data_IF_864309402540
#
_entry.id   IF_864309402540
#
_cell.length_a   1.000
_cell.length_b   1.000
_cell.length_c   1.000
_cell.angle_alpha   90.00
_cell.angle_beta   90.00
_cell.angle_gamma   90.00
#
_symmetry.space_group_name_H-M   'P 1'
#
loop_
_entity.id
_entity.type
_entity.pdbx_description
1 polymer ?
#
# COMPACT_ATOMS: atom_id res chain seq x y z
N UNK A 1 -6.60 -7.16 -3.00
CA UNK A 1 -7.06 -6.37 -3.84
C UNK A 1 -6.23 -7.17 -5.18
N UNK A 2 -7.06 -7.16 -6.16
CA UNK A 2 -6.50 -7.14 -7.63
C UNK A 2 -6.01 -6.49 -8.16
N UNK A 3 -5.00 -6.44 -8.89
CA UNK A 3 -4.26 -6.12 -9.84
C UNK A 3 -4.21 -6.43 -11.09
N UNK A 4 -3.51 -5.43 -12.40
CA UNK A 4 -3.42 -5.76 -13.23
C UNK A 4 -2.00 -5.60 -14.36
N UNK A 5 -1.34 -6.01 -14.67
CA UNK A 5 -0.03 -5.68 -15.40
C UNK A 5 0.10 -6.71 -15.97
N UNK A 6 0.87 -6.19 -17.93
CA UNK A 6 1.20 -7.31 -18.79
C UNK A 6 0.21 -7.83 -19.00
N UNK A 7 -0.75 -8.50 -18.55
CA UNK A 7 -1.17 -9.98 -18.86
C UNK A 7 -1.49 -10.57 -17.48
N UNK A 8 -0.32 -10.16 -16.40
CA UNK A 8 -0.19 -11.22 -15.09
C UNK A 8 -1.42 -10.63 -14.01
N UNK A 9 -2.45 -11.21 -13.39
CA UNK A 9 -3.19 -11.20 -12.51
C UNK A 9 -2.89 -11.40 -11.53
N UNK A 10 -2.63 -10.80 -10.23
CA UNK A 10 -1.91 -11.52 -8.94
C UNK A 10 -3.83 -10.98 -7.90
N UNK A 11 -3.62 -11.80 -6.83
CA UNK A 11 -4.24 -11.42 -5.30
C UNK A 11 -3.69 -11.25 -4.66
N UNK A 12 -4.05 -10.28 -3.88
CA UNK A 12 -3.26 -10.12 -2.45
C UNK A 12 -4.45 -10.06 -1.16
N UNK A 13 -4.30 -10.58 -0.21
CA UNK A 13 -4.42 -9.91 0.96
C UNK A 13 -3.88 -9.37 2.16
N UNK A 14 -4.62 -7.42 2.11
CA UNK A 14 -3.76 -6.85 2.67
C UNK A 14 -5.05 -6.26 4.00
N UNK A 15 -3.73 -5.87 5.19
CA UNK A 15 -4.31 -5.70 6.20
C UNK A 15 -4.21 -4.39 6.64
N UNK A 16 -4.65 -3.78 7.01
CA UNK A 16 -4.74 -2.06 7.40
C UNK A 16 -4.68 -2.03 8.79
N UNK A 17 -3.34 -1.52 9.66
CA UNK A 17 -2.88 -1.56 10.94
C UNK A 17 -3.82 -0.54 11.31
N UNK A 18 -4.77 0.14 12.62
CA UNK A 18 -5.22 1.01 12.82
C UNK A 18 -3.68 2.27 13.22
N UNK A 19 -3.03 1.70 13.52
CA UNK A 19 -1.54 2.87 14.11
C UNK A 19 -1.25 3.12 12.64
N UNK A 20 -1.77 2.79 11.69
CA UNK A 20 -1.28 3.35 9.86
C UNK A 20 -1.69 4.59 9.92
N UNK A 21 -3.13 4.56 10.46
CA UNK A 21 -3.89 6.16 10.16
C UNK A 21 -3.21 7.18 11.53
N UNK A 22 -3.16 7.05 12.65
CA UNK A 22 -2.43 7.71 13.58
C UNK A 22 -1.13 8.26 13.35
N UNK A 23 -0.32 7.31 12.40
CA UNK A 23 0.94 7.54 11.84
C UNK A 23 1.41 8.57 11.02
N UNK A 24 -0.01 8.33 9.92
CA UNK A 24 -0.08 9.40 8.76
C UNK A 24 -0.60 10.67 9.03
N UNK A 25 -1.07 10.54 10.63
CA UNK A 25 -1.84 12.22 10.44
C UNK A 25 -2.88 12.71 10.21
N UNK A 26 -3.70 11.59 9.23
CA UNK A 26 -5.03 12.08 8.88
C UNK A 26 -6.21 11.69 9.31
N UNK A 27 -7.07 12.54 9.60
CA UNK A 27 -8.48 12.28 10.24
C UNK A 27 -9.36 11.65 8.70
N UNK A 28 -10.17 10.84 8.84
CA UNK A 28 -10.96 10.01 7.54
C UNK A 28 -10.74 9.43 6.17
N UNK A 29 -9.33 9.13 6.57
CA UNK A 29 -9.22 8.14 4.78
C UNK A 29 -9.42 6.55 5.20
N UNK A 30 -10.69 6.18 4.27
CA UNK A 30 -11.28 5.05 4.25
C UNK A 30 -9.94 4.09 4.22
N UNK A 31 -9.60 2.61 4.41
CA UNK A 31 -9.01 1.58 3.98
C UNK A 31 -9.31 1.09 3.07
N UNK A 32 -9.89 1.33 2.03
CA UNK A 32 -9.54 0.99 0.48
C UNK A 32 -8.48 2.31 0.08
N UNK A 33 -8.84 2.93 0.22
CA UNK A 33 -7.87 4.53 -0.30
C UNK A 33 -7.09 4.07 0.02
N UNK A 34 -6.55 3.83 1.36
CA UNK A 34 -4.88 3.57 2.20
C UNK A 34 -4.19 2.30 0.92
N UNK A 35 -5.57 1.30 0.86
CA UNK A 35 -4.57 -0.10 0.05
C UNK A 35 -4.76 0.75 -1.31
N UNK A 36 -4.96 1.55 -1.52
CA UNK A 36 -5.19 1.10 -3.44
C UNK A 36 -4.04 2.53 -3.50
N UNK A 37 -3.70 3.43 -2.91
CA UNK A 37 -2.01 4.04 -3.02
C UNK A 37 -0.91 3.70 -2.63
N UNK A 38 -1.21 2.67 -1.36
CA UNK A 38 -0.23 1.80 -1.22
C UNK A 38 0.19 1.06 -2.74
N UNK A 39 -0.61 0.14 -3.21
CA UNK A 39 -0.46 -0.78 -4.27
C UNK A 39 -0.23 0.24 -5.55
N UNK A 40 -0.03 1.32 -6.03
CA UNK A 40 -0.06 2.57 -6.82
C UNK A 40 1.51 2.99 -6.32
N UNK A 41 1.67 2.94 -5.01
CA UNK A 41 3.18 3.33 -4.44
C UNK A 41 4.18 2.00 -5.20
N UNK A 42 3.53 0.67 -4.56
CA UNK A 42 4.24 -0.94 -4.86
C UNK A 42 4.75 -0.85 -6.55
N UNK A 43 3.75 -0.67 -7.34
CA UNK A 43 3.78 -0.89 -8.60
C UNK A 43 4.51 0.01 -9.77
N UNK A 44 4.97 1.36 -9.06
CA UNK A 44 5.56 2.27 -9.23
C UNK A 44 7.34 1.77 -9.49
N UNK A 45 7.52 0.38 -8.00
CA UNK A 45 8.98 0.17 -7.98
C UNK A 45 8.94 -1.36 -8.01
N UNK A 46 8.21 -1.84 -8.24
CA UNK A 46 8.42 -3.43 -8.32
C UNK A 46 7.11 -4.18 -8.73
N UNK A 47 7.46 -5.17 -10.03
CA UNK A 47 6.38 -5.95 -10.66
C UNK A 47 5.76 -6.35 -9.61
N UNK A 48 4.17 -7.02 -10.31
CA UNK A 48 3.08 -7.27 -9.31
C UNK A 48 3.13 -8.74 -9.02
N UNK A 49 4.54 -9.26 -9.72
CA UNK A 49 4.84 -10.66 -9.06
C UNK A 49 5.46 -10.46 -7.75
N UNK A 50 6.39 -9.72 -7.42
CA UNK A 50 7.46 -9.54 -6.54
C UNK A 50 7.09 -8.98 -5.34
N UNK A 51 5.46 -8.64 -5.60
CA UNK A 51 4.51 -8.02 -4.27
C UNK A 51 4.33 -9.19 -3.51
N UNK A 52 4.63 -9.11 -2.06
CA UNK A 52 4.00 -10.26 -0.98
C UNK A 52 2.42 -10.28 -1.39
N UNK A 53 2.19 -11.83 -1.63
CA UNK A 53 0.74 -12.37 -1.29
C UNK A 53 -0.16 -11.86 0.02
N UNK A 54 0.22 -12.26 0.99
CA UNK A 54 -0.13 -11.39 2.46
C UNK A 54 0.36 -10.24 3.33
N UNK A 55 0.13 -9.21 3.42
CA UNK A 55 0.89 -8.50 4.38
C UNK A 55 0.45 -7.15 5.16
N UNK A 56 0.39 -6.71 6.31
CA UNK A 56 -0.35 -5.60 6.68
C UNK A 56 0.46 -4.59 5.68
N UNK A 57 0.07 -3.04 5.49
CA UNK A 57 0.59 -2.03 4.97
C UNK A 57 1.36 -1.38 5.55
N UNK A 58 1.49 -1.70 6.97
CA UNK A 58 3.28 -1.04 7.70
C UNK A 58 4.08 -1.82 7.57
N UNK A 59 4.36 -3.14 6.89
CA UNK A 59 5.29 -4.13 6.25
C UNK A 59 5.95 -3.57 5.20
N UNK A 60 5.23 -2.74 4.74
CA UNK A 60 6.04 -1.74 3.43
C UNK A 60 7.15 -0.79 3.65
N UNK A 61 6.68 -0.13 5.03
CA UNK A 61 7.87 0.49 5.53
C UNK A 61 9.01 -0.12 5.75
N UNK A 62 9.16 -1.20 5.78
CA UNK A 62 10.04 -2.03 6.53
C UNK A 62 11.20 -2.34 5.12
N UNK A 63 10.81 -2.65 3.71
CA UNK A 63 11.38 -2.27 2.47
C UNK A 63 11.51 -0.89 2.03
N UNK A 64 10.69 0.06 1.95
CA UNK A 64 10.75 1.40 1.65
C UNK A 64 10.48 2.33 2.77
N UNK A 65 11.62 3.00 3.66
CA UNK A 65 11.42 3.82 4.22
C UNK A 65 10.78 5.49 4.21
N UNK A 66 10.47 5.37 2.48
CA UNK A 66 9.77 6.67 2.48
C UNK A 66 8.41 6.53 2.26
N UNK A 67 7.85 5.41 2.45
CA UNK A 67 6.39 5.05 2.19
C UNK A 67 5.61 5.99 2.55
N UNK A 68 5.78 5.88 4.16
CA UNK A 68 4.48 7.05 5.11
C UNK A 68 4.55 8.05 4.69
N UNK A 69 5.40 8.89 4.11
CA UNK A 69 5.86 10.30 3.49
C UNK A 69 4.95 10.22 2.51
N UNK A 70 5.50 9.21 1.59
CA UNK A 70 4.86 9.35 0.01
C UNK A 70 3.27 9.00 -0.21
N UNK A 71 2.89 8.16 0.93
CA UNK A 71 1.88 7.92 0.87
C UNK A 71 0.88 8.98 1.90
N UNK A 72 1.35 9.74 2.52
CA UNK A 72 0.87 10.91 3.35
C UNK A 72 0.76 12.44 2.00
N UNK A 73 1.76 12.40 1.44
CA UNK A 73 1.26 13.53 0.26
C UNK A 73 0.85 13.29 -0.76
N UNK A 74 0.63 11.29 -0.91
CA UNK A 74 -1.03 11.19 -2.00
C UNK A 74 -2.38 11.54 -1.35
N UNK A 75 -2.42 11.51 -0.22
CA UNK A 75 -3.32 11.58 0.58
C UNK A 75 -3.81 13.12 1.19
N UNK A 76 -2.75 14.17 1.07
CA UNK A 76 -2.97 15.42 1.50
C UNK A 76 -3.77 16.16 0.39
#
# INVERSE_FOLDING_TARGET
MTLRGEGVETSHEVSVPDSLVDDLGLSEVDDETLVKESFEFLLEREPPTSILREFPLTAISEYFPEYLGELRRRLS
#
